data_IF_032434286861
#
_entry.id   IF_032434286861
#
_cell.length_a   1.000
_cell.length_b   1.000
_cell.length_c   1.000
_cell.angle_alpha   90.00
_cell.angle_beta   90.00
_cell.angle_gamma   90.00
#
_symmetry.space_group_name_H-M   'P 1'
#
loop_
_entity.id
_entity.type
_entity.pdbx_description
1 polymer ?
#
# COMPACT_ATOMS: atom_id res chain seq x y z
N UNK A 1 -7.19 -25.46 -3.59
CA UNK A 1 -7.03 -25.33 -5.15
C UNK A 1 -5.92 -24.65 -6.34
N UNK A 2 -6.01 -25.18 -7.26
CA UNK A 2 -4.77 -25.14 -8.38
C UNK A 2 -3.37 -25.33 -7.28
N UNK A 3 -3.19 -26.29 -6.23
CA UNK A 3 -2.67 -27.20 -5.95
C UNK A 3 -1.62 -27.62 -6.14
N UNK A 4 -1.95 -28.24 -7.71
CA UNK A 4 -1.38 -29.33 -8.86
C UNK A 4 -0.26 -28.03 -9.61
N UNK A 5 -0.68 -26.99 -9.36
CA UNK A 5 0.30 -25.83 -10.76
C UNK A 5 1.31 -25.51 -10.20
N UNK A 6 2.55 -25.31 -10.75
CA UNK A 6 3.57 -24.11 -10.28
C UNK A 6 4.10 -23.85 -11.70
N UNK A 7 4.37 -22.31 -11.19
CA UNK A 7 5.51 -21.37 -12.43
C UNK A 7 6.22 -21.50 -13.00
N UNK A 8 6.39 -22.28 -14.20
CA UNK A 8 7.61 -22.39 -14.74
C UNK A 8 8.02 -21.56 -16.35
N UNK A 9 9.13 -20.94 -15.65
CA UNK A 9 9.58 -19.38 -16.62
C UNK A 9 9.31 -18.34 -16.32
N UNK A 10 7.90 -17.45 -17.05
CA UNK A 10 7.39 -16.86 -16.62
C UNK A 10 6.48 -16.60 -15.60
N UNK A 11 6.46 -15.76 -14.18
CA UNK A 11 5.42 -15.47 -13.42
C UNK A 11 4.64 -14.17 -13.97
N UNK A 12 3.54 -14.68 -13.22
CA UNK A 12 2.19 -13.30 -13.50
C UNK A 12 2.91 -12.20 -12.86
N UNK A 13 2.96 -10.92 -13.50
CA UNK A 13 2.99 -9.56 -12.21
C UNK A 13 1.64 -9.08 -11.70
N UNK A 14 1.70 -9.83 -10.59
CA UNK A 14 0.55 -9.21 -10.03
C UNK A 14 -0.74 -8.96 -10.22
N UNK A 15 -1.30 -8.01 -9.68
CA UNK A 15 -2.83 -7.17 -9.77
C UNK A 15 -2.85 -5.62 -9.91
N UNK A 16 -4.12 -5.64 -10.68
CA UNK A 16 -4.33 -3.64 -10.55
C UNK A 16 -5.24 -3.79 -10.83
N UNK A 17 -6.43 -3.02 -9.87
CA UNK A 17 -7.30 -2.68 -9.91
C UNK A 17 -8.07 -1.34 -9.89
N UNK A 18 -8.24 -0.76 -10.84
CA UNK A 18 -8.20 0.76 -10.87
C UNK A 18 -9.26 1.76 -10.14
N UNK A 19 -9.41 2.57 -9.82
CA UNK A 19 -10.13 3.28 -9.07
C UNK A 19 -11.53 3.21 -9.54
N UNK A 20 -12.36 2.60 -8.68
CA UNK A 20 -14.07 2.64 -9.43
C UNK A 20 -15.11 3.25 -8.32
N UNK A 21 -14.39 3.51 -7.07
CA UNK A 21 -15.55 4.10 -6.07
C UNK A 21 -15.86 5.44 -6.44
N UNK A 22 -16.81 6.42 -5.94
CA UNK A 22 -16.97 7.79 -6.10
C UNK A 22 -16.77 8.25 -7.58
N UNK A 23 -17.64 7.58 -8.23
CA UNK A 23 -17.63 7.33 -9.89
C UNK A 23 -19.39 7.35 -10.71
N UNK A 24 -19.44 8.25 -11.38
CA UNK A 24 -20.63 8.03 -12.61
C UNK A 24 -22.26 8.14 -11.17
N UNK A 25 -21.83 8.95 -10.28
CA UNK A 25 -23.04 9.41 -9.20
C UNK A 25 -23.22 8.46 -8.38
N UNK A 26 -22.18 7.54 -8.06
CA UNK A 26 -21.72 6.94 -6.67
C UNK A 26 -20.90 7.92 -5.66
N UNK A 27 -21.76 7.38 -4.47
CA UNK A 27 -21.30 8.43 -3.99
C UNK A 27 -20.77 8.12 -2.07
N UNK A 28 -19.58 7.70 -1.61
CA UNK A 28 -19.42 7.30 -0.31
C UNK A 28 -19.05 8.92 0.73
N UNK A 29 -18.80 8.52 2.07
CA UNK A 29 -18.99 9.03 2.82
C UNK A 29 -17.49 10.17 3.29
N UNK A 30 -16.47 9.93 2.26
CA UNK A 30 -15.44 10.14 1.75
C UNK A 30 -15.18 10.80 0.48
N UNK A 31 -14.53 11.55 0.50
CA UNK A 31 -14.01 12.45 -1.06
C UNK A 31 -12.93 11.22 -1.91
N UNK A 32 -12.57 11.63 -3.03
CA UNK A 32 -12.03 10.59 -4.24
C UNK A 32 -12.40 8.99 -3.75
N UNK A 33 -11.22 8.25 -4.28
CA UNK A 33 -11.76 6.64 -3.91
C UNK A 33 -10.25 6.07 -3.84
N UNK A 34 -10.17 4.50 -4.16
CA UNK A 34 -9.14 3.70 -3.86
C UNK A 34 -8.96 2.56 -5.30
N UNK A 35 -7.95 2.20 -5.62
CA UNK A 35 -7.87 0.90 -6.19
C UNK A 35 -7.19 0.00 -5.22
N UNK A 36 -6.47 -1.38 -6.55
CA UNK A 36 -6.05 -2.38 -5.14
C UNK A 36 -4.76 -2.81 -5.94
N UNK A 37 -3.63 -2.98 -5.39
CA UNK A 37 -2.69 -3.71 -6.17
C UNK A 37 -2.27 -5.10 -5.39
N UNK A 38 -1.86 -5.90 -5.69
CA UNK A 38 -1.67 -7.62 -5.19
C UNK A 38 -1.19 -8.30 -5.93
N UNK A 39 -1.05 -9.72 -5.55
CA UNK A 39 -0.02 -10.45 -5.88
C UNK A 39 -0.35 -12.16 -5.26
N UNK A 40 -0.30 -13.06 -6.20
CA UNK A 40 -0.45 -14.40 -6.01
C UNK A 40 1.00 -15.06 -5.60
N UNK A 41 1.46 -15.87 -4.26
CA UNK A 41 2.65 -16.34 -4.67
C UNK A 41 1.94 -18.59 -4.12
N UNK A 42 3.09 -19.05 -3.89
CA UNK A 42 3.35 -20.63 -3.26
C UNK A 42 4.44 -20.19 -1.95
N UNK A 43 4.21 -20.60 -0.99
CA UNK A 43 5.10 -20.71 0.33
C UNK A 43 6.04 -21.17 -0.20
N UNK A 44 7.25 -20.79 0.00
CA UNK A 44 8.63 -21.51 -0.23
C UNK A 44 9.18 -22.78 0.74
N UNK A 45 10.22 -22.69 0.33
CA UNK A 45 11.00 -23.84 1.59
C UNK A 45 11.36 -23.45 2.82
N UNK A 46 11.05 -21.99 2.92
CA UNK A 46 11.67 -21.34 4.18
C UNK A 46 10.32 -21.35 5.18
N UNK A 47 9.37 -22.08 4.50
CA UNK A 47 8.34 -22.31 5.67
C UNK A 47 8.33 -23.44 6.51
N UNK A 48 7.97 -22.77 8.16
CA UNK A 48 8.09 -23.47 9.13
C UNK A 48 6.69 -24.78 9.34
N UNK A 49 6.90 -25.70 9.70
CA UNK A 49 6.95 -26.76 9.72
C UNK A 49 6.48 -27.18 11.14
N UNK A 50 5.61 -26.75 11.73
CA UNK A 50 5.31 -27.11 13.13
C UNK A 50 6.52 -28.51 13.68
N UNK A 51 5.66 -29.44 13.32
CA UNK A 51 5.48 -31.15 13.48
C UNK A 51 7.08 -31.38 13.20
N UNK A 52 7.92 -30.56 11.79
CA UNK A 52 9.24 -31.52 11.38
C UNK A 52 10.43 -30.40 11.71
N UNK A 53 10.82 -30.94 12.80
CA UNK A 53 12.20 -30.41 13.32
C UNK A 53 13.48 -30.52 12.46
N UNK A 54 14.11 -31.46 12.06
CA UNK A 54 14.61 -31.97 10.96
C UNK A 54 14.78 -33.41 10.64
N UNK A 55 15.03 -33.86 9.46
CA UNK A 55 15.31 -34.81 8.79
C UNK A 55 14.63 -34.82 7.03
N UNK A 56 14.26 -36.06 7.05
CA UNK A 56 14.43 -37.00 5.76
C UNK A 56 13.19 -36.08 5.19
N UNK A 57 11.44 -36.35 5.99
CA UNK A 57 10.53 -36.12 6.38
C UNK A 57 10.13 -34.27 5.93
N UNK A 58 11.65 -33.59 6.72
CA UNK A 58 11.40 -32.32 6.66
C UNK A 58 12.19 -31.63 5.01
N UNK A 59 12.83 -33.11 4.67
CA UNK A 59 13.39 -32.24 3.38
C UNK A 59 12.18 -32.69 1.86
N UNK A 60 11.71 -33.78 2.19
CA UNK A 60 10.41 -34.14 1.50
C UNK A 60 9.62 -33.37 1.16
N UNK A 61 9.06 -32.88 2.56
CA UNK A 61 7.94 -32.15 2.24
C UNK A 61 8.60 -30.85 2.03
N UNK A 62 10.45 -30.02 2.25
CA UNK A 62 10.07 -28.79 1.26
C UNK A 62 10.80 -28.97 -0.03
N UNK A 63 10.82 -30.12 -0.53
CA UNK A 63 10.50 -30.41 -1.94
C UNK A 63 9.78 -29.88 -3.09
N UNK A 64 8.30 -30.02 -1.92
CA UNK A 64 6.98 -29.44 -2.91
C UNK A 64 6.88 -28.13 -2.60
N UNK A 65 6.03 -27.37 -3.05
CA UNK A 65 5.77 -26.24 -3.20
C UNK A 65 4.67 -25.91 -1.81
N UNK A 66 4.97 -25.31 -1.20
CA UNK A 66 3.68 -25.07 0.03
C UNK A 66 2.50 -24.16 -0.90
N UNK A 67 1.30 -23.65 0.22
CA UNK A 67 0.25 -23.62 0.18
C UNK A 67 0.19 -22.34 -0.66
N UNK A 68 -0.56 -22.10 -1.63
CA UNK A 68 -1.03 -20.40 -2.14
C UNK A 68 -1.46 -19.56 -1.57
N UNK A 69 -1.03 -18.54 -1.59
CA UNK A 69 -1.59 -16.88 -0.84
C UNK A 69 -1.45 -15.69 -1.93
N UNK A 70 -2.98 -15.53 -1.47
CA UNK A 70 -3.12 -14.47 -2.20
C UNK A 70 -3.24 -12.60 -1.20
N UNK A 71 -2.37 -12.07 -1.82
CA UNK A 71 -2.52 -10.51 -1.47
C UNK A 71 -3.44 -9.49 -1.82
N UNK A 72 -4.05 -8.45 -1.21
CA UNK A 72 -4.03 -7.01 -2.11
C UNK A 72 -4.39 -5.93 -0.96
N UNK A 73 -3.66 -5.31 -1.38
CA UNK A 73 -3.65 -3.94 -0.97
C UNK A 73 -4.45 -2.54 -1.55
N UNK A 74 -4.85 -2.10 -0.20
CA UNK A 74 -5.90 -0.85 -1.01
C UNK A 74 -4.98 0.62 -0.85
N UNK A 75 -5.05 1.56 -1.84
CA UNK A 75 -4.39 2.71 -2.11
C UNK A 75 -4.91 3.85 -2.88
N UNK A 76 -5.44 4.64 -1.87
CA UNK A 76 -5.82 5.58 -1.58
C UNK A 76 -5.09 7.32 -1.72
N UNK A 77 -5.49 8.18 -1.92
CA UNK A 77 -5.21 9.45 -1.61
C UNK A 77 -5.63 10.17 -0.72
N UNK A 78 -4.40 10.33 -0.12
CA UNK A 78 -4.41 11.65 1.02
C UNK A 78 -4.70 13.68 0.66
N UNK A 79 -5.91 13.61 0.99
CA UNK A 79 -6.07 15.11 0.86
C UNK A 79 -5.21 15.74 0.90
N UNK A 80 -4.65 16.68 0.38
CA UNK A 80 -3.91 17.65 0.88
C UNK A 80 -4.27 18.81 1.60
N UNK A 81 -3.46 18.89 2.78
CA UNK A 81 -3.80 19.86 4.00
C UNK A 81 -3.09 20.56 4.16
N UNK A 82 -2.66 21.94 4.58
CA UNK A 82 -1.91 22.63 5.03
C UNK A 82 -1.35 22.39 6.15
N UNK A 83 -2.45 21.51 7.39
CA UNK A 83 -1.16 21.72 8.41
C UNK A 83 -0.43 19.98 8.48
N UNK A 84 -0.66 19.66 7.55
CA UNK A 84 0.15 18.26 7.39
C UNK A 84 1.21 18.85 6.34
N UNK A 85 2.83 19.17 6.80
CA UNK A 85 3.90 19.62 6.38
C UNK A 85 5.30 19.08 6.92
N UNK A 86 6.10 19.52 6.09
CA UNK A 86 7.59 19.26 6.67
C UNK A 86 8.07 20.61 6.86
N UNK A 87 9.12 20.41 7.86
CA UNK A 87 10.39 21.37 7.70
C UNK A 87 12.08 20.84 8.04
N UNK A 88 12.79 21.53 7.98
CA UNK A 88 13.86 21.17 8.20
C UNK A 88 14.49 21.49 10.04
N UNK A 89 14.78 20.40 10.86
CA UNK A 89 15.18 20.57 12.42
C UNK A 89 16.25 21.61 12.61
N UNK A 90 15.39 23.10 13.34
CA UNK A 90 17.02 24.02 13.29
C UNK A 90 17.69 23.67 14.71
N UNK A 91 17.78 22.40 15.47
CA UNK A 91 18.46 22.05 16.56
C UNK A 91 19.29 20.85 16.26
N UNK A 92 18.94 19.66 15.53
CA UNK A 92 18.65 18.03 15.26
C UNK A 92 19.62 18.04 13.63
N UNK A 93 20.70 17.76 13.85
CA UNK A 93 21.38 17.30 12.10
C UNK A 93 21.94 16.03 12.04
N UNK A 94 21.97 15.40 11.04
CA UNK A 94 22.01 14.17 10.68
C UNK A 94 23.97 13.75 10.90
N UNK A 95 24.44 12.98 10.37
CA UNK A 95 25.65 12.30 10.41
C UNK A 95 26.73 13.04 9.84
N UNK A 96 26.59 13.95 8.77
CA UNK A 96 26.64 14.99 7.47
C UNK A 96 26.73 16.15 7.96
N UNK A 97 25.64 16.74 9.25
CA UNK A 97 26.03 18.01 9.78
C UNK A 97 24.70 19.15 9.27
N UNK A 98 24.00 18.24 8.13
CA UNK A 98 22.46 18.82 7.41
C UNK A 98 21.41 18.52 8.84
N UNK A 99 20.69 19.69 8.60
CA UNK A 99 19.46 19.35 9.29
C UNK A 99 17.94 18.35 8.98
N UNK A 100 18.30 17.81 9.74
CA UNK A 100 17.04 16.54 9.75
C UNK A 100 15.66 17.31 9.24
N UNK A 101 14.79 16.36 8.33
CA UNK A 101 13.62 16.65 8.43
C UNK A 101 12.45 16.07 9.56
N UNK A 102 11.88 17.00 9.80
CA UNK A 102 10.63 17.36 10.98
C UNK A 102 9.31 17.26 10.02
N UNK A 103 8.58 16.24 9.83
CA UNK A 103 7.37 15.62 9.71
C UNK A 103 6.41 16.10 10.66
N UNK A 104 5.25 17.17 10.42
CA UNK A 104 4.13 16.98 11.11
C UNK A 104 2.60 16.67 10.09
N UNK A 105 2.12 15.32 10.46
CA UNK A 105 1.43 15.20 9.71
C UNK A 105 0.85 13.83 9.67
N UNK A 106 -0.73 14.11 9.52
CA UNK A 106 -1.67 12.85 10.29
C UNK A 106 -2.86 12.31 8.98
N UNK A 107 -3.53 11.42 9.32
CA UNK A 107 -4.46 10.92 8.42
C UNK A 107 -5.71 11.85 8.81
N UNK A 108 -6.78 12.64 8.03
CA UNK A 108 -7.51 13.05 8.57
C UNK A 108 -9.09 11.80 8.61
N UNK A 109 -10.06 12.77 8.72
CA UNK A 109 -11.86 11.91 8.49
C UNK A 109 -11.98 11.27 7.42
N UNK A 110 -11.56 11.94 6.30
CA UNK A 110 -11.45 11.52 4.83
C UNK A 110 -10.78 10.18 4.56
N UNK A 111 -9.62 9.94 5.04
CA UNK A 111 -8.48 9.07 4.88
C UNK A 111 -8.93 7.66 5.52
N UNK A 112 -9.43 7.91 7.26
CA UNK A 112 -10.00 7.15 7.70
C UNK A 112 -10.80 6.33 7.70
N UNK A 113 -12.18 7.17 6.96
CA UNK A 113 -13.21 6.34 6.15
C UNK A 113 -13.28 5.50 5.11
N UNK A 114 -12.06 6.20 4.15
CA UNK A 114 -11.75 5.17 2.86
C UNK A 114 -10.86 4.12 3.26
N UNK A 115 -10.11 4.41 4.59
CA UNK A 115 -9.46 2.54 4.82
C UNK A 115 -10.35 1.91 5.26
N UNK A 116 -11.50 2.04 5.87
CA UNK A 116 -12.39 1.02 6.01
C UNK A 116 -13.44 0.28 5.15
N UNK A 117 -13.35 0.90 4.19
CA UNK A 117 -14.57 0.85 3.21
C UNK A 117 -13.06 -0.02 2.18
N UNK A 118 -12.16 0.40 2.12
CA UNK A 118 -11.35 -0.36 1.35
C UNK A 118 -10.99 -1.64 1.98
N UNK A 119 -10.55 -1.76 3.31
CA UNK A 119 -10.86 -3.35 3.63
C UNK A 119 -12.30 -4.44 3.65
N UNK A 120 -13.33 -3.66 3.56
CA UNK A 120 -14.86 -3.98 3.18
C UNK A 120 -14.92 -4.89 1.93
N UNK A 121 -14.48 -3.84 0.97
CA UNK A 121 -14.76 -4.24 -0.61
C UNK A 121 -13.60 -5.10 -0.87
N UNK A 122 -12.44 -5.08 -0.47
CA UNK A 122 -11.38 -6.16 -0.79
C UNK A 122 -11.96 -7.72 -0.19
N UNK A 123 -12.67 -7.87 1.33
CA UNK A 123 -13.09 -9.29 1.76
C UNK A 123 -14.27 -9.52 0.99
N UNK A 124 -14.96 -8.58 0.62
CA UNK A 124 -16.03 -9.04 -0.70
C UNK A 124 -15.72 -9.34 -1.53
N UNK A 125 -14.50 -8.80 -2.16
CA UNK A 125 -14.32 -9.17 -3.71
C UNK A 125 -13.66 -10.25 -3.66
N UNK A 126 -12.66 -10.82 -2.96
CA UNK A 126 -11.60 -11.84 -2.74
C UNK A 126 -13.23 -12.99 -2.26
N UNK A 127 -13.63 -12.98 -1.44
CA UNK A 127 -14.70 -14.03 -1.43
C UNK A 127 -15.94 -14.32 -2.65
N UNK A 128 -16.02 -13.33 -3.29
CA UNK A 128 -16.68 -13.55 -4.16
C UNK A 128 -16.36 -13.76 -6.04
N UNK A 129 -14.63 -13.92 -5.77
CA UNK A 129 -14.19 -14.46 -6.76
C UNK A 129 -13.32 -15.60 -6.53
N UNK A 130 -13.95 -16.67 -5.05
CA UNK A 130 -14.23 -17.90 -4.80
C UNK A 130 -12.76 -18.10 -3.80
N UNK A 131 -11.92 -16.97 -3.03
CA UNK A 131 -10.63 -17.06 -2.37
C UNK A 131 -11.43 -17.66 -1.13
N UNK A 132 -10.49 -18.59 -0.50
CA UNK A 132 -10.31 -19.04 0.67
C UNK A 132 -9.75 -18.13 1.96
N UNK A 133 -10.35 -18.50 3.13
CA UNK A 133 -9.89 -17.86 4.10
C UNK A 133 -9.51 -16.74 3.98
N UNK A 134 -10.44 -15.61 3.68
CA UNK A 134 -10.05 -14.00 3.31
C UNK A 134 -10.05 -13.40 4.94
N UNK A 135 -9.00 -12.99 5.23
CA UNK A 135 -8.99 -11.73 6.10
C UNK A 135 -8.80 -10.66 6.18
N UNK A 136 -9.53 -9.52 6.64
CA UNK A 136 -9.27 -8.50 6.69
C UNK A 136 -7.76 -8.06 7.51
N UNK A 137 -6.95 -6.86 6.85
CA UNK A 137 -5.49 -6.43 8.22
C UNK A 137 -5.81 -4.82 7.72
N UNK A 138 -6.61 -4.37 9.37
CA UNK A 138 -5.46 -2.77 9.18
C UNK A 138 -4.86 -2.56 10.36
N UNK A 139 -3.61 -2.22 9.40
CA UNK A 139 -2.45 -1.66 10.37
C UNK A 139 -2.33 -0.34 10.82
N UNK A 140 -1.63 -0.21 11.57
CA UNK A 140 -1.02 1.60 11.86
C UNK A 140 -0.44 2.24 10.75
N UNK A 141 -1.66 2.34 10.05
CA UNK A 141 -0.92 3.68 8.71
C UNK A 141 -0.66 4.84 9.37
N UNK A 142 0.34 4.97 9.95
CA UNK A 142 1.40 6.29 10.21
C UNK A 142 1.47 6.87 8.42
N UNK A 143 1.23 8.11 8.24
CA UNK A 143 2.10 9.30 6.74
C UNK A 143 3.72 8.39 7.01
N UNK A 144 4.42 8.29 5.75
CA UNK A 144 5.51 7.90 5.92
C UNK A 144 5.64 6.17 5.34
N UNK A 145 5.14 5.32 5.70
CA UNK A 145 5.02 3.52 5.21
C UNK A 145 4.80 3.25 4.01
N UNK A 146 3.76 4.46 3.14
CA UNK A 146 3.60 4.15 1.67
C UNK A 146 5.29 4.32 0.71
N UNK A 147 6.06 5.46 1.37
CA UNK A 147 7.44 5.50 0.52
C UNK A 147 6.84 6.32 -0.48
N UNK A 148 5.34 7.22 -0.71
CA UNK A 148 5.11 7.95 -1.86
C UNK A 148 4.57 8.93 -1.54
N UNK A 149 5.46 9.37 -0.38
CA UNK A 149 5.25 10.81 -0.03
C UNK A 149 5.17 12.16 -1.39
N UNK A 150 4.58 13.22 -1.44
CA UNK A 150 4.00 14.07 -2.00
C UNK A 150 3.70 15.06 -1.95
N UNK A 151 4.01 16.50 -2.84
CA UNK A 151 3.28 17.72 -2.31
C UNK A 151 3.99 18.37 -1.68
N UNK A 152 5.38 18.31 -0.99
CA UNK A 152 6.34 19.06 -0.58
C UNK A 152 6.84 20.06 -0.93
N UNK A 153 7.04 20.15 -2.84
CA UNK A 153 7.27 21.06 -3.34
C UNK A 153 6.39 21.04 -4.56
N UNK A 154 5.06 20.96 -3.89
CA UNK A 154 3.86 21.16 -4.98
C UNK A 154 3.83 21.75 -6.42
N UNK A 155 3.47 21.41 -7.47
CA UNK A 155 3.20 22.27 -8.77
C UNK A 155 1.82 22.88 -8.20
N UNK A 156 1.81 24.05 -9.30
CA UNK A 156 0.32 25.08 -9.40
C UNK A 156 0.34 25.78 -10.62
N UNK A 157 -0.91 26.17 -10.49
CA UNK A 157 -1.01 27.86 -11.21
C UNK A 157 -0.80 28.77 -10.58
N UNK A 158 -0.50 28.91 -9.16
CA UNK A 158 -0.27 30.47 -8.87
C UNK A 158 0.86 30.32 -7.44
N UNK A 159 1.87 31.11 -7.65
CA UNK A 159 2.88 31.47 -6.64
C UNK A 159 2.43 31.50 -5.39
N UNK A 160 1.18 31.88 -4.89
CA UNK A 160 0.94 32.21 -3.64
C UNK A 160 0.46 30.42 -2.68
N UNK A 161 0.19 29.91 -3.32
CA UNK A 161 -0.36 28.71 -3.20
C UNK A 161 0.65 27.19 -3.96
N UNK A 162 1.76 27.44 -4.65
CA UNK A 162 2.71 26.83 -4.75
C UNK A 162 4.03 26.80 -4.87
N UNK A 163 4.97 25.81 -5.45
CA UNK A 163 6.30 26.19 -5.23
C UNK A 163 6.94 26.16 -6.77
N UNK A 164 6.37 25.13 -7.37
CA UNK A 164 7.05 24.87 -8.90
C UNK A 164 5.52 25.29 -9.86
N UNK A 165 5.99 25.93 -10.88
CA UNK A 165 4.49 25.64 -12.42
C UNK A 165 4.80 24.88 -13.18
N UNK A 166 3.70 25.00 -13.90
CA UNK A 166 3.68 23.30 -14.72
C UNK A 166 4.31 23.14 -15.35
N UNK A 167 6.13 23.71 -15.81
CA UNK A 167 7.56 23.09 -16.37
C UNK A 167 8.20 22.39 -15.02
N UNK A 168 8.30 22.43 -14.03
CA UNK A 168 8.58 22.24 -13.05
C UNK A 168 10.21 23.73 -12.92
N UNK A 169 9.48 24.69 -12.72
CA UNK A 169 10.19 25.84 -12.33
C UNK A 169 10.02 26.66 -11.03
N UNK A 170 10.69 27.04 -10.26
CA UNK A 170 10.51 27.64 -9.47
C UNK A 170 9.94 29.35 -9.46
N UNK A 171 8.53 29.88 -9.20
CA UNK A 171 8.48 31.02 -9.02
C UNK A 171 9.61 32.20 -8.92
N UNK A 172 9.01 33.08 -9.87
CA UNK A 172 9.68 34.33 -9.86
C UNK A 172 9.59 35.34 -8.30
#
# INVERSE_FOLDING_TARGET
GYEDKYVFGRRANGIYIPRYQNFNGDKRDYLRGFGYQGSASRAGWSREIAELSIGSDLKAALSEPGGWGFGMMGFGEVLPHHDNFMTLDKTVKDKWGLPVIKIDAELKENEMKMRKDMQADAIEMLTHAGVKDVHGYDGNAVLGRGIHEMGTARMGADPKTSVVNKNNQIWE
#
